data_IF_046590314100
#
_entry.id   IF_046590314100
#
_cell.length_a   1.000
_cell.length_b   1.000
_cell.length_c   1.000
_cell.angle_alpha   90.00
_cell.angle_beta   90.00
_cell.angle_gamma   90.00
#
_symmetry.space_group_name_H-M   'P 1'
#
loop_
_entity.id
_entity.type
_entity.pdbx_description
1 polymer ?
#
# COMPACT_ATOMS: atom_id res chain seq x y z
N UNK A 1 2.14 13.07 17.00
CA UNK A 1 2.43 12.76 15.24
C UNK A 1 2.05 11.57 14.64
N UNK A 2 1.42 11.69 13.73
CA UNK A 2 0.67 10.45 12.76
C UNK A 2 2.32 10.39 12.38
N UNK A 3 2.73 8.51 12.69
CA UNK A 3 3.11 7.93 11.71
C UNK A 3 2.26 7.40 10.21
N UNK A 4 2.84 7.19 9.01
CA UNK A 4 2.60 7.79 7.78
C UNK A 4 2.50 6.03 6.97
N UNK A 5 1.95 5.57 7.41
CA UNK A 5 1.31 4.54 5.85
C UNK A 5 1.93 4.70 4.44
N UNK A 6 3.02 4.66 4.12
CA UNK A 6 3.12 3.90 2.68
C UNK A 6 2.53 2.62 2.01
N UNK A 7 1.93 3.85 0.78
CA UNK A 7 0.56 2.78 -0.21
C UNK A 7 1.26 2.13 -1.27
N UNK A 8 1.36 1.12 -1.92
CA UNK A 8 1.25 1.63 -3.53
C UNK A 8 0.14 0.05 -3.76
N UNK A 9 -0.82 0.70 -4.91
CA UNK A 9 -1.71 -0.07 -5.28
C UNK A 9 -1.94 0.05 -6.45
N UNK A 10 -2.18 -1.51 -7.24
CA UNK A 10 -2.45 -1.45 -8.57
C UNK A 10 -3.70 -2.54 -8.67
N UNK A 11 -4.09 -1.87 -9.30
CA UNK A 11 -5.94 -2.02 -10.23
C UNK A 11 -5.26 -2.56 -11.14
N UNK A 12 -6.61 -3.83 -11.41
CA UNK A 12 -6.24 -4.45 -12.38
C UNK A 12 -8.16 -4.72 -12.86
N UNK A 13 -8.25 -4.88 -14.57
CA UNK A 13 -9.39 -5.01 -14.98
C UNK A 13 -9.74 -4.17 -16.61
N UNK A 14 -11.10 -4.34 -16.72
CA UNK A 14 -11.21 -3.22 -18.01
C UNK A 14 -10.69 -1.90 -18.19
N UNK A 15 -10.53 -1.78 -19.12
CA UNK A 15 -8.93 -0.74 -19.81
C UNK A 15 -10.28 0.58 -19.29
N UNK A 16 -11.21 0.71 -19.98
CA UNK A 16 -12.48 1.76 -18.96
C UNK A 16 -12.97 1.77 -18.03
N UNK A 17 -12.57 0.80 -16.73
CA UNK A 17 -12.50 0.70 -15.64
C UNK A 17 -11.65 1.47 -14.99
N UNK A 18 -10.12 0.97 -15.44
CA UNK A 18 -8.73 2.05 -15.19
C UNK A 18 -8.99 3.46 -15.44
N UNK A 19 -9.32 3.37 -16.73
CA UNK A 19 -9.37 5.25 -17.07
C UNK A 19 -9.81 5.58 -16.30
N UNK A 20 -11.50 5.61 -15.44
CA UNK A 20 -12.67 5.74 -14.57
C UNK A 20 -11.42 5.78 -13.30
N UNK A 21 -11.25 5.09 -12.57
CA UNK A 21 -10.00 5.44 -11.35
C UNK A 21 -8.68 6.06 -11.51
N UNK A 22 -8.02 6.08 -12.70
CA UNK A 22 -7.10 7.53 -13.01
C UNK A 22 -7.84 8.52 -12.86
N UNK A 23 -9.23 8.69 -13.58
CA UNK A 23 -9.70 10.25 -13.08
C UNK A 23 -9.86 10.65 -11.73
N UNK A 24 -10.50 9.32 -11.18
CA UNK A 24 -11.12 9.50 -9.71
C UNK A 24 -9.59 10.12 -9.14
N UNK A 25 -8.24 9.53 -9.03
CA UNK A 25 -7.39 9.23 -8.51
C UNK A 25 -6.79 11.06 -8.90
N UNK A 26 -6.72 11.06 -9.66
CA UNK A 26 -6.39 12.76 -10.40
C UNK A 26 -7.33 13.83 -9.74
N UNK A 27 -8.58 13.51 -9.68
CA UNK A 27 -9.65 14.58 -9.13
C UNK A 27 -9.34 14.83 -7.57
N UNK A 28 -9.00 13.74 -7.24
CA UNK A 28 -8.78 13.58 -5.36
C UNK A 28 -7.13 14.02 -5.50
N UNK A 29 -6.58 14.30 -6.09
CA UNK A 29 -5.18 14.67 -5.93
C UNK A 29 -5.32 16.36 -6.37
N UNK A 30 -6.17 16.34 -7.13
CA UNK A 30 -6.01 18.08 -7.67
C UNK A 30 -7.06 18.86 -6.34
N UNK A 31 -7.85 17.93 -5.53
CA UNK A 31 -8.32 18.72 -4.50
C UNK A 31 -7.80 18.61 -3.47
N UNK A 32 -6.45 17.62 -2.54
CA UNK A 32 -5.52 17.55 -2.09
C UNK A 32 -4.35 18.80 -2.26
N UNK A 33 -3.69 18.88 -3.24
CA UNK A 33 -3.25 20.44 -3.35
C UNK A 33 -3.95 22.21 -3.49
N UNK A 34 -5.39 22.15 -3.33
CA UNK A 34 -6.22 23.04 -3.21
C UNK A 34 -6.32 23.13 -2.01
N UNK A 35 -6.51 22.07 -0.87
CA UNK A 35 -7.04 22.34 0.68
C UNK A 35 -6.15 21.72 1.31
N UNK A 36 -5.03 21.30 1.38
CA UNK A 36 -4.24 20.89 2.00
C UNK A 36 -4.87 19.43 3.15
N UNK A 37 -5.45 19.20 2.55
CA UNK A 37 -6.37 17.88 3.21
C UNK A 37 -6.43 16.73 2.34
N UNK A 38 -6.43 15.64 3.74
CA UNK A 38 -6.68 14.35 2.80
C UNK A 38 -7.86 14.40 2.34
N UNK A 39 -8.00 13.20 1.26
CA UNK A 39 -8.97 13.20 0.56
C UNK A 39 -9.95 11.31 0.79
N UNK A 40 -11.17 11.40 0.15
CA UNK A 40 -11.89 10.29 0.05
C UNK A 40 -12.87 10.17 -1.27
N UNK A 41 -12.56 9.21 -1.95
CA UNK A 41 -13.74 9.52 -2.90
C UNK A 41 -14.98 9.73 -2.64
N UNK A 42 -15.78 10.78 -3.43
CA UNK A 42 -17.03 11.55 -3.21
C UNK A 42 -18.32 10.24 -3.13
N UNK A 43 -18.13 10.00 -3.92
CA UNK A 43 -19.01 8.59 -3.54
C UNK A 43 -19.16 7.39 -2.13
N UNK A 44 -18.15 7.72 -1.51
CA UNK A 44 -17.49 7.15 -0.24
C UNK A 44 -18.46 7.95 1.22
N UNK A 45 -18.80 7.46 2.07
CA UNK A 45 -19.29 8.11 3.18
C UNK A 45 -17.75 8.71 4.27
N UNK A 46 -17.43 9.60 5.25
CA UNK A 46 -16.86 10.06 5.85
C UNK A 46 -16.89 8.60 6.94
N UNK A 47 -15.40 8.13 6.54
CA UNK A 47 -14.98 7.01 7.38
C UNK A 47 -14.18 7.77 8.64
N UNK A 48 -13.83 8.58 9.05
CA UNK A 48 -13.14 9.20 10.33
C UNK A 48 -11.57 8.50 10.01
N UNK A 49 -11.08 8.50 9.28
CA UNK A 49 -9.87 7.18 8.72
C UNK A 49 -9.80 7.01 7.65
N UNK A 50 -8.53 6.28 7.15
CA UNK A 50 -8.35 6.17 5.29
C UNK A 50 -8.21 6.85 4.60
N UNK A 51 -8.16 8.52 4.81
CA UNK A 51 -7.78 9.38 3.56
C UNK A 51 -6.34 9.27 2.91
N UNK A 52 -6.66 9.56 2.00
CA UNK A 52 -5.29 9.50 0.92
C UNK A 52 -4.65 10.93 1.30
N UNK A 53 -3.44 10.68 1.34
CA UNK A 53 -2.24 11.73 1.12
C UNK A 53 -1.64 11.80 0.25
N UNK A 54 -0.60 12.86 -0.46
CA UNK A 54 0.59 12.96 -1.13
C UNK A 54 0.19 11.58 -2.14
N UNK A 55 -0.89 11.56 -3.11
CA UNK A 55 -0.70 11.17 -3.98
C UNK A 55 -0.39 11.37 -5.76
N UNK A 56 0.64 10.28 -5.61
CA UNK A 56 1.18 10.17 -6.80
C UNK A 56 1.25 9.13 -7.41
N UNK A 57 1.99 9.13 -8.68
CA UNK A 57 2.43 8.08 -9.87
C UNK A 57 2.75 8.75 -10.88
N UNK A 58 3.92 7.59 -11.64
CA UNK A 58 4.57 8.13 -12.50
C UNK A 58 3.27 8.32 -13.98
N UNK A 59 4.06 8.60 -15.01
CA UNK A 59 3.77 9.03 -16.10
C UNK A 59 3.47 7.68 -17.09
N UNK A 60 2.02 7.37 -17.64
CA UNK A 60 2.30 5.68 -18.08
C UNK A 60 2.18 5.10 -17.22
N UNK A 61 1.95 5.13 -16.09
CA UNK A 61 1.33 4.09 -14.70
C UNK A 61 -0.04 3.75 -14.67
N UNK A 62 -0.98 3.89 -16.00
CA UNK A 62 -2.40 4.04 -15.71
C UNK A 62 -2.46 2.52 -14.63
N UNK A 63 -3.61 3.35 -13.50
CA UNK A 63 -4.07 2.41 -12.64
C UNK A 63 -3.34 1.92 -11.75
N UNK A 64 -1.81 2.47 -11.66
CA UNK A 64 -0.89 2.30 -10.39
C UNK A 64 -1.10 3.92 -9.55
N UNK A 65 -0.81 3.72 -8.94
CA UNK A 65 -0.91 4.98 -7.78
C UNK A 65 -0.07 4.40 -6.34
N UNK A 66 0.68 5.39 -6.17
CA UNK A 66 1.37 5.57 -4.65
C UNK A 66 0.62 7.44 -4.19
N UNK A 67 0.42 6.36 -2.52
CA UNK A 67 -0.17 7.26 -1.46
C UNK A 67 0.54 7.11 0.12
N UNK A 68 -0.11 7.73 0.48
CA UNK A 68 0.44 8.01 2.34
C UNK A 68 -1.66 7.68 2.88
N UNK A 69 -1.30 7.37 4.01
CA UNK A 69 -2.44 6.98 4.94
C UNK A 69 -1.71 7.28 6.55
N UNK A 70 -2.28 7.98 7.44
CA UNK A 70 -1.74 7.99 8.40
C UNK A 70 -2.28 6.77 9.56
N UNK A 71 -0.99 6.17 10.00
CA UNK A 71 -1.19 4.70 11.15
C UNK A 71 -0.94 3.32 10.26
N UNK A 72 -2.33 3.02 9.12
CA UNK A 72 -2.51 1.73 8.93
C UNK A 72 -2.93 1.70 7.32
N UNK A 73 -2.95 1.01 5.81
CA UNK A 73 -3.29 0.85 5.04
C UNK A 73 -4.90 1.16 5.11
N UNK A 74 -5.64 1.10 3.90
CA UNK A 74 -6.48 1.94 3.93
C UNK A 74 -7.65 1.14 3.01
N UNK A 75 -7.09 -0.71 3.04
CA UNK A 75 -7.83 -1.72 2.55
C UNK A 75 -9.19 -1.57 2.30
N UNK A 76 -10.04 -1.44 3.19
CA UNK A 76 -11.63 -0.95 3.05
C UNK A 76 -11.99 -0.06 2.33
N UNK A 77 -11.27 0.99 1.68
CA UNK A 77 -11.52 1.99 1.30
C UNK A 77 -11.14 1.61 -0.45
N UNK A 78 -9.85 0.80 -0.35
CA UNK A 78 -9.63 0.26 -1.79
C UNK A 78 -10.24 -0.51 -1.98
N UNK A 79 -10.93 -1.65 -1.09
CA UNK A 79 -11.93 -2.93 -1.49
C UNK A 79 -13.02 -1.59 -1.86
N UNK A 80 -13.76 -1.28 -1.88
CA UNK A 80 -14.70 0.09 -1.87
C UNK A 80 -14.51 -0.20 -3.51
N UNK A 81 -13.52 0.88 -3.71
CA UNK A 81 -13.17 1.21 -5.02
C UNK A 81 -13.12 0.41 -5.85
N UNK A 82 -12.46 -0.90 -5.55
CA UNK A 82 -12.53 -1.69 -6.46
C UNK A 82 -13.75 -2.86 -6.66
N UNK A 83 -14.96 -2.77 -5.94
CA UNK A 83 -16.20 -3.15 -5.78
C UNK A 83 -17.26 -2.44 -6.73
N UNK A 84 -17.42 -1.13 -6.58
CA UNK A 84 -17.72 0.40 -7.33
C UNK A 84 -17.22 0.09 -8.81
N UNK A 85 -15.98 -0.06 -9.08
CA UNK A 85 -15.32 -0.28 -10.71
C UNK A 85 -15.42 -1.38 -11.20
N UNK A 86 -16.02 -2.81 -10.41
CA UNK A 86 -15.35 -4.13 -10.48
C UNK A 86 -14.35 -4.26 -11.13
N UNK A 87 -13.00 -4.39 -10.37
CA UNK A 87 -11.64 -4.66 -10.54
C UNK A 87 -10.99 -5.42 -9.25
N UNK A 88 -10.34 -5.98 -9.72
CA UNK A 88 -9.14 -6.37 -9.11
C UNK A 88 -8.38 -5.37 -8.23
N UNK A 89 -7.68 -5.71 -7.12
CA UNK A 89 -6.28 -4.68 -6.85
C UNK A 89 -5.16 -5.60 -6.12
N UNK A 90 -4.15 -5.29 -6.09
CA UNK A 90 -3.10 -5.54 -5.15
C UNK A 90 -2.68 -4.44 -4.67
N UNK A 91 -2.39 -4.39 -3.21
CA UNK A 91 -1.98 -3.16 -2.30
C UNK A 91 -1.18 -3.47 -1.76
N UNK A 92 0.16 -3.03 -2.07
CA UNK A 92 1.80 -3.39 -0.93
C UNK A 92 1.31 -1.91 -0.15
N UNK A 93 1.42 -2.36 1.02
CA UNK A 93 1.94 -1.27 1.93
C UNK A 93 3.03 -1.37 3.06
N UNK A 94 3.33 -0.21 3.69
CA UNK A 94 4.46 -0.17 4.84
C UNK A 94 4.11 0.58 5.75
N UNK A 95 4.28 0.63 6.91
CA UNK A 95 4.50 1.54 8.28
C UNK A 95 5.60 0.53 9.06
N UNK A 96 6.67 1.91 8.69
CA UNK A 96 8.01 1.27 9.78
C UNK A 96 8.04 1.63 10.86
N UNK A 97 6.96 2.62 11.79
CA UNK A 97 7.13 3.07 12.55
C UNK A 97 6.44 2.20 13.77
N UNK A 98 6.08 0.88 13.12
CA UNK A 98 5.02 0.18 13.91
C UNK A 98 5.59 -1.42 13.47
N UNK A 99 6.11 -1.28 12.67
CA UNK A 99 6.88 -2.48 12.11
C UNK A 99 5.90 -3.62 11.35
N UNK A 100 5.13 -2.80 10.40
CA UNK A 100 4.28 -3.64 9.30
C UNK A 100 4.52 -3.34 8.08
N UNK A 101 4.62 -4.68 7.21
CA UNK A 101 5.17 -4.75 5.84
C UNK A 101 3.80 -5.40 5.51
N UNK A 102 3.48 -5.24 4.48
CA UNK A 102 2.09 -6.04 3.68
C UNK A 102 1.48 -5.92 2.53
N UNK A 103 0.67 -6.88 1.91
CA UNK A 103 -0.11 -6.66 0.69
C UNK A 103 -1.66 -7.35 0.87
N UNK A 104 -2.31 -6.46 0.62
CA UNK A 104 -3.48 -6.88 0.33
C UNK A 104 -3.94 -6.70 -0.97
N UNK A 105 -4.52 -8.24 -1.19
CA UNK A 105 -4.89 -8.64 -2.64
C UNK A 105 -6.93 -8.90 -2.47
N UNK A 106 -7.10 -8.43 -3.28
CA UNK A 106 -8.58 -7.80 -3.53
C UNK A 106 -8.98 -9.07 -5.17
N UNK A 107 -9.44 -10.59 -5.13
CA UNK A 107 -9.22 -10.73 -6.72
C UNK A 107 -10.60 -11.65 -6.55
N UNK A 108 -11.48 -11.42 -7.44
CA UNK A 108 -12.57 -12.50 -7.93
C UNK A 108 -13.73 -12.40 -6.79
N UNK A 109 -13.78 -11.24 -6.08
CA UNK A 109 -14.63 -10.71 -4.71
C UNK A 109 -13.80 -11.28 -3.05
N UNK A 110 -12.85 -11.84 -3.54
CA UNK A 110 -11.88 -12.09 -2.36
C UNK A 110 -10.74 -11.34 -1.63
N UNK A 111 -11.14 -10.76 -0.48
CA UNK A 111 -10.16 -9.97 0.05
C UNK A 111 -8.96 -10.88 1.02
N UNK A 112 -7.90 -11.03 0.66
CA UNK A 112 -6.97 -11.24 1.56
C UNK A 112 -6.31 -10.09 1.79
N UNK A 113 -5.40 -10.41 3.10
CA UNK A 113 -4.63 -9.39 4.07
C UNK A 113 -3.51 -10.15 4.27
N UNK A 114 -2.66 -10.04 4.28
CA UNK A 114 -1.32 -10.65 4.79
C UNK A 114 -0.03 -9.89 4.85
N UNK A 115 0.58 -9.69 6.06
CA UNK A 115 1.91 -8.98 6.36
C UNK A 115 2.56 -9.56 7.72
N UNK A 116 3.60 -9.06 7.70
CA UNK A 116 5.02 -8.82 8.00
C UNK A 116 4.55 -8.10 9.44
N UNK A 117 4.66 -8.85 10.71
CA UNK A 117 4.20 -8.33 12.34
C UNK A 117 5.92 -8.43 12.78
N UNK A 118 5.79 -7.87 13.87
CA UNK A 118 7.13 -7.48 14.93
C UNK A 118 7.88 -9.10 14.54
N UNK A 119 7.48 -10.25 15.27
CA UNK A 119 8.05 -11.48 15.04
C UNK A 119 8.78 -11.78 13.80
N UNK A 120 8.79 -11.16 12.41
CA UNK A 120 9.41 -11.60 11.05
C UNK A 120 10.33 -10.53 11.04
N UNK A 121 10.29 -9.61 11.84
CA UNK A 121 11.26 -8.52 12.23
C UNK A 121 12.46 -8.27 12.61
N UNK A 122 12.01 -9.67 13.98
CA UNK A 122 12.96 -10.30 14.46
C UNK A 122 14.57 -11.34 14.09
N UNK A 123 13.73 -11.41 12.87
CA UNK A 123 14.58 -12.54 11.74
C UNK A 123 15.92 -11.83 11.34
N UNK A 124 16.20 -10.62 11.00
CA UNK A 124 17.26 -9.81 10.64
C UNK A 124 17.57 -9.39 11.45
N UNK A 125 18.87 -8.77 11.34
CA UNK A 125 19.44 -7.63 12.02
C UNK A 125 20.22 -6.48 11.05
N UNK A 126 20.30 -5.44 11.58
CA UNK A 126 21.41 -4.26 11.36
C UNK A 126 22.48 -4.42 11.99
N UNK A 127 23.82 -4.48 11.32
CA UNK A 127 25.09 -4.27 12.00
C UNK A 127 24.97 -2.73 11.71
N UNK A 128 25.48 -1.97 12.99
CA UNK A 128 25.71 -0.67 12.97
C UNK A 128 27.12 0.05 12.96
N UNK A 129 28.10 -0.53 12.66
CA UNK A 129 29.47 -0.54 12.01
C UNK A 129 29.44 -0.11 10.51
N UNK A 130 29.03 -1.26 10.16
CA UNK A 130 28.84 -1.76 8.20
C UNK A 130 27.42 -0.75 7.84
N UNK A 131 26.16 -0.54 8.62
CA UNK A 131 24.89 -0.37 7.87
C UNK A 131 24.48 -1.45 6.79
N UNK A 132 25.18 -2.64 6.99
CA UNK A 132 24.59 -3.79 6.75
C UNK A 132 23.36 -4.60 7.11
N UNK A 133 22.49 -4.85 6.56
CA UNK A 133 21.03 -5.82 7.00
C UNK A 133 22.01 -7.18 7.14
N UNK A 134 21.80 -8.30 8.14
CA UNK A 134 22.20 -9.42 7.80
C UNK A 134 20.92 -10.36 8.59
N UNK A 135 20.16 -11.49 7.33
CA UNK A 135 19.90 -12.31 7.41
C UNK A 135 20.24 -13.28 6.44
N UNK A 136 19.77 -14.71 7.41
CA UNK A 136 20.27 -16.02 6.93
C UNK A 136 21.31 -16.46 6.97
N UNK A 137 22.49 -15.50 7.06
CA UNK A 137 24.02 -15.71 7.11
C UNK A 137 24.50 -14.62 5.89
N UNK A 138 23.41 -14.10 4.84
CA UNK A 138 23.37 -12.91 4.01
C UNK A 138 23.96 -11.57 4.39
N UNK A 139 24.65 -11.03 3.74
CA UNK A 139 24.70 -9.35 3.84
C UNK A 139 23.92 -8.82 2.88
N UNK A 140 22.85 -7.76 3.38
CA UNK A 140 22.12 -7.00 2.84
C UNK A 140 22.21 -4.74 2.83
N UNK A 141 22.20 -4.59 1.74
CA UNK A 141 22.18 -2.91 1.75
C UNK A 141 20.85 -2.71 2.21
N UNK A 142 20.12 -3.14 2.02
CA UNK A 142 18.26 -2.31 2.77
C UNK A 142 17.52 -3.88 3.00
N UNK A 143 16.94 -3.28 4.23
CA UNK A 143 16.17 -4.71 4.64
C UNK A 143 15.05 -4.67 3.52
N UNK A 144 14.45 -3.76 2.82
CA UNK A 144 13.60 -4.16 1.90
C UNK A 144 13.45 -5.39 0.92
N UNK A 145 14.54 -6.35 0.47
CA UNK A 145 15.19 -7.41 0.05
C UNK A 145 14.40 -8.41 1.40
N UNK A 146 15.09 -8.18 2.06
CA UNK A 146 14.48 -9.24 2.92
C UNK A 146 13.20 -9.56 3.58
N UNK A 147 12.25 -7.65 3.44
CA UNK A 147 11.59 -7.63 4.06
C UNK A 147 10.21 -8.43 2.90
N UNK A 148 10.55 -7.90 1.75
CA UNK A 148 9.79 -8.88 0.09
C UNK A 148 9.92 -10.51 0.63
N UNK A 149 11.34 -10.93 0.58
CA UNK A 149 11.48 -12.15 0.71
C UNK A 149 11.01 -13.24 1.73
N UNK A 150 10.41 -12.16 3.01
CA UNK A 150 9.88 -12.81 4.28
C UNK A 150 8.13 -12.72 4.06
N UNK A 151 7.51 -11.80 3.34
CA UNK A 151 6.39 -11.75 2.65
C UNK A 151 5.83 -12.36 1.94
N UNK A 152 6.83 -12.55 0.90
CA UNK A 152 6.45 -13.61 -0.32
C UNK A 152 6.34 -14.67 -0.41
N UNK A 153 7.58 -15.52 1.37
CA UNK A 153 7.20 -16.78 1.80
C UNK A 153 6.35 -16.82 2.43
N UNK A 154 5.59 -16.24 3.27
CA UNK A 154 4.10 -15.92 4.27
C UNK A 154 3.26 -16.27 2.91
N UNK A 155 2.93 -15.69 1.97
CA UNK A 155 2.14 -15.68 1.24
C UNK A 155 1.54 -16.73 0.56
N UNK A 156 2.81 -17.37 -0.06
CA UNK A 156 3.15 -18.62 -0.69
C UNK A 156 2.52 -20.15 0.36
N UNK A 157 2.72 -19.88 1.46
CA UNK A 157 2.76 -20.76 2.88
C UNK A 157 1.06 -20.62 2.94
N UNK A 158 0.21 -20.14 2.52
CA UNK A 158 -0.97 -20.22 2.87
C UNK A 158 -2.07 -20.68 1.77
#
# INVERSE_FOLDING_TARGET
MANWCSNTVVFEGKPEAITAIQELFQSMKEKEEKTEEGQLPEFMEDTNGGYFFNIYWNEGDEGQFQYETKWSPNIEIIQKISEYYQVDFVQDYEEMGNLVYGRATYRDGILSDIFLGGDDFETYEQDEETDLYHFEGEEYESDYEILETLLERKITTL
#
